data_IF_106334390150
#
_entry.id   IF_106334390150
#
_cell.length_a   1.000
_cell.length_b   1.000
_cell.length_c   1.000
_cell.angle_alpha   90.00
_cell.angle_beta   90.00
_cell.angle_gamma   90.00
#
_symmetry.space_group_name_H-M   'P 1'
#
loop_
_entity.id
_entity.type
_entity.pdbx_description
1 polymer ?
#
# COMPACT_ATOMS: atom_id res chain seq x y z
N UNK A 1 -5.18 -16.27 29.50
CA UNK A 1 -4.82 -15.56 28.10
C UNK A 1 -4.30 -16.97 27.61
N UNK A 2 -4.60 -16.56 25.76
CA UNK A 2 -4.31 -17.73 25.05
C UNK A 2 -2.61 -18.04 24.73
N UNK A 3 -2.16 -18.96 24.37
CA UNK A 3 -0.79 -19.52 24.96
C UNK A 3 -0.38 -18.21 22.95
N UNK A 4 0.82 -17.63 23.61
CA UNK A 4 1.64 -17.25 22.28
C UNK A 4 1.91 -17.85 20.72
N UNK A 5 1.78 -17.07 20.17
CA UNK A 5 2.26 -17.54 18.64
C UNK A 5 3.22 -18.08 18.39
N UNK A 6 3.72 -18.91 17.98
CA UNK A 6 5.07 -19.42 17.43
C UNK A 6 5.30 -18.15 16.71
N UNK A 7 6.94 -17.74 16.22
CA UNK A 7 7.20 -16.44 15.59
C UNK A 7 7.39 -16.76 14.06
N UNK A 8 6.72 -16.17 13.58
CA UNK A 8 7.49 -15.94 12.02
C UNK A 8 8.47 -16.49 11.65
N UNK A 9 8.57 -17.93 10.97
CA UNK A 9 9.73 -18.68 10.49
C UNK A 9 10.51 -17.52 9.67
N UNK A 10 11.64 -17.59 9.75
CA UNK A 10 12.85 -16.38 8.88
C UNK A 10 12.30 -17.11 7.25
N UNK A 11 12.66 -16.59 6.55
CA UNK A 11 12.88 -17.14 5.37
C UNK A 11 14.43 -17.57 5.23
N UNK A 12 13.91 -18.93 4.68
CA UNK A 12 15.27 -19.70 3.76
C UNK A 12 15.47 -19.64 2.82
N UNK A 13 16.71 -19.39 2.12
CA UNK A 13 17.38 -19.28 1.14
C UNK A 13 16.77 -20.08 0.00
N UNK A 14 15.93 -19.70 -0.87
CA UNK A 14 15.43 -20.13 -1.76
C UNK A 14 16.33 -21.18 -2.82
N UNK A 15 16.13 -22.46 -2.55
CA UNK A 15 16.95 -23.43 -3.31
C UNK A 15 16.61 -23.15 -4.83
N UNK A 16 17.32 -23.01 -5.88
CA UNK A 16 17.55 -22.43 -7.13
C UNK A 16 17.34 -23.65 -7.94
N UNK A 17 17.88 -24.87 -7.49
CA UNK A 17 17.19 -26.07 -8.50
C UNK A 17 15.71 -26.03 -8.30
N UNK A 18 14.74 -26.03 -7.28
CA UNK A 18 13.60 -25.91 -7.16
C UNK A 18 12.74 -24.76 -7.92
N UNK A 19 11.91 -25.62 -8.79
CA UNK A 19 10.81 -24.38 -9.15
C UNK A 19 10.36 -23.51 -9.08
N UNK A 20 10.16 -22.54 -9.42
CA UNK A 20 9.48 -21.52 -8.60
C UNK A 20 7.68 -21.21 -8.77
N UNK A 21 6.89 -21.17 -7.61
CA UNK A 21 5.76 -21.84 -7.72
C UNK A 21 4.77 -20.56 -8.39
N UNK A 22 4.48 -21.21 -9.39
CA UNK A 22 3.00 -19.54 -10.10
C UNK A 22 2.52 -19.67 -9.20
N UNK A 23 2.00 -18.18 -9.26
CA UNK A 23 1.13 -16.96 -8.62
C UNK A 23 -0.38 -17.91 -8.56
N UNK A 24 -0.78 -18.12 -7.06
CA UNK A 24 -2.09 -18.61 -7.19
C UNK A 24 -2.84 -17.89 -6.77
N UNK A 25 -3.98 -17.32 -6.70
CA UNK A 25 -5.05 -16.06 -6.14
C UNK A 25 -6.01 -16.64 -5.90
N UNK A 26 -6.82 -16.05 -4.61
CA UNK A 26 -8.03 -16.15 -4.79
C UNK A 26 -9.26 -15.99 -5.67
N UNK A 27 -10.53 -16.34 -6.20
CA UNK A 27 -11.52 -16.30 -6.65
C UNK A 27 -11.56 -15.11 -7.35
N UNK A 28 -11.33 -14.58 -8.60
CA UNK A 28 -11.15 -13.12 -8.96
C UNK A 28 -12.45 -12.34 -8.85
N UNK A 29 -14.06 -13.46 -9.44
CA UNK A 29 -15.47 -12.81 -10.03
C UNK A 29 -16.07 -12.06 -8.88
N UNK A 30 -16.38 -11.11 -9.02
CA UNK A 30 -17.05 -9.91 -8.47
C UNK A 30 -17.95 -9.12 -8.47
N UNK A 31 -19.21 -9.30 -7.92
CA UNK A 31 -20.05 -7.92 -8.84
C UNK A 31 -19.43 -6.79 -8.31
N UNK A 32 -20.37 -5.65 -9.00
CA UNK A 32 -19.61 -4.14 -9.10
C UNK A 32 -19.56 -3.99 -7.52
N UNK A 33 -21.07 -4.10 -7.14
CA UNK A 33 -20.95 -3.96 -5.25
C UNK A 33 -19.41 -4.47 -4.70
N UNK A 34 -19.68 -5.31 -4.87
CA UNK A 34 -18.09 -6.50 -3.75
C UNK A 34 -16.95 -5.87 -4.46
N UNK A 35 -16.69 -5.20 -5.91
CA UNK A 35 -15.76 -3.82 -6.33
C UNK A 35 -15.34 -2.84 -5.39
N UNK A 36 -16.49 -2.59 -5.13
CA UNK A 36 -16.98 -1.32 -4.50
C UNK A 36 -17.01 -1.91 -2.88
N UNK A 37 -16.75 -2.45 -2.16
CA UNK A 37 -16.86 -3.16 -0.95
C UNK A 37 -14.70 -2.95 -0.98
N UNK A 38 -14.15 -3.34 -2.36
CA UNK A 38 -12.99 -3.59 -2.59
C UNK A 38 -12.56 -2.28 -2.62
N UNK A 39 -12.79 -1.30 -2.44
CA UNK A 39 -12.54 0.36 -3.07
C UNK A 39 -12.57 0.81 -1.62
N UNK A 40 -13.25 0.30 -0.88
CA UNK A 40 -13.38 0.47 0.24
C UNK A 40 -12.10 0.15 1.36
N UNK A 41 -12.59 -1.49 1.09
CA UNK A 41 -10.67 -1.73 1.34
C UNK A 41 -9.68 -1.56 1.35
N UNK A 42 -9.21 -1.03 0.08
CA UNK A 42 -8.17 -0.22 -0.43
C UNK A 42 -7.58 0.61 0.33
N UNK A 43 -8.53 1.27 0.65
CA UNK A 43 -8.43 2.78 1.89
C UNK A 43 -8.30 2.50 3.10
N UNK A 44 -8.75 1.05 3.52
CA UNK A 44 -8.71 0.74 5.07
C UNK A 44 -10.31 1.83 5.65
N UNK A 45 -11.22 1.82 5.03
CA UNK A 45 -12.83 2.41 5.45
C UNK A 45 -13.10 0.97 6.17
N UNK A 46 -13.86 0.98 6.89
CA UNK A 46 -14.54 -0.02 7.16
C UNK A 46 -16.34 0.90 6.99
N UNK A 47 -16.55 0.99 5.58
CA UNK A 47 -18.03 1.32 5.03
C UNK A 47 -18.85 -0.01 4.47
N UNK A 48 -19.99 0.18 4.62
CA UNK A 48 -21.31 -0.79 4.20
C UNK A 48 -22.42 0.12 3.88
N UNK A 49 -22.90 -0.75 3.04
CA UNK A 49 -24.46 0.25 2.65
C UNK A 49 -25.10 -0.20 3.51
N UNK A 50 -25.93 1.25 3.59
CA UNK A 50 -26.87 1.69 4.45
C UNK A 50 -28.09 1.84 3.54
N UNK A 51 -29.21 2.25 4.29
CA UNK A 51 -30.66 2.24 3.34
C UNK A 51 -30.75 4.11 3.92
N UNK A 52 -31.08 4.73 2.99
CA UNK A 52 -31.39 6.28 3.10
C UNK A 52 -32.86 6.28 3.57
N UNK A 53 -33.62 5.44 3.55
CA UNK A 53 -35.01 5.29 4.31
C UNK A 53 -35.07 4.66 5.66
N UNK A 54 -34.69 3.79 6.13
CA UNK A 54 -34.99 2.55 7.12
C UNK A 54 -33.39 2.50 8.00
N UNK A 55 -32.70 3.60 7.37
CA UNK A 55 -30.92 3.51 8.20
C UNK A 55 -30.39 1.84 8.66
N UNK A 56 -30.95 1.02 7.68
CA UNK A 56 -30.92 -0.19 8.33
C UNK A 56 -29.34 -0.78 7.25
N UNK A 57 -28.77 -1.51 7.73
CA UNK A 57 -26.98 -2.07 7.36
C UNK A 57 -27.88 -3.57 6.25
N UNK A 58 -26.80 -3.44 5.04
CA UNK A 58 -27.19 -4.58 4.47
C UNK A 58 -25.99 -5.26 4.02
N UNK A 59 -26.37 -6.85 4.46
CA UNK A 59 -25.22 -7.38 3.97
C UNK A 59 -26.01 -8.74 3.39
N UNK A 60 -25.06 -9.36 2.45
CA UNK A 60 -24.74 -9.11 1.87
C UNK A 60 -24.86 -7.66 0.83
N UNK A 61 -23.80 -7.32 0.09
CA UNK A 61 -24.35 -5.58 -0.67
C UNK A 61 -25.17 -5.91 -1.81
N UNK A 62 -26.41 -5.54 -2.07
CA UNK A 62 -27.51 -5.04 -2.69
C UNK A 62 -27.53 -3.95 -3.16
N UNK A 63 -28.35 -3.96 -4.93
CA UNK A 63 -28.41 -2.68 -5.66
C UNK A 63 -29.70 -1.72 -4.67
N UNK A 64 -30.91 -2.45 -3.78
CA UNK A 64 -31.43 -1.77 -3.20
C UNK A 64 -32.13 -2.34 -1.68
N UNK A 65 -32.37 -1.60 -1.01
CA UNK A 65 -33.10 -2.04 0.39
C UNK A 65 -33.37 -3.27 0.42
N UNK A 66 -33.44 -4.36 0.96
CA UNK A 66 -34.30 -5.36 0.89
C UNK A 66 -36.00 -5.22 1.89
N UNK A 67 -35.86 -4.29 3.03
CA UNK A 67 -36.57 -4.13 3.49
C UNK A 67 -37.80 -2.93 3.32
N UNK A 68 -37.64 -2.10 2.30
CA UNK A 68 -38.22 -0.63 1.91
C UNK A 68 -38.03 -0.53 0.40
N UNK A 69 -37.11 -1.35 -0.65
CA UNK A 69 -36.52 -0.51 -1.70
C UNK A 69 -35.93 0.65 -2.47
N UNK A 70 -35.55 1.60 -1.25
CA UNK A 70 -35.10 2.73 -1.41
C UNK A 70 -33.52 2.30 -1.89
N UNK A 71 -32.75 3.22 -2.26
CA UNK A 71 -31.88 3.37 -2.11
C UNK A 71 -30.94 3.15 -1.36
N UNK A 72 -29.22 2.74 -1.48
CA UNK A 72 -28.31 2.41 -0.65
C UNK A 72 -27.01 3.01 -0.88
N UNK A 73 -26.36 3.80 0.23
CA UNK A 73 -25.27 4.34 0.35
C UNK A 73 -24.23 4.23 1.12
N UNK A 74 -22.70 3.91 0.98
CA UNK A 74 -22.12 3.42 1.67
C UNK A 74 -21.47 4.43 2.49
N UNK A 75 -21.39 4.14 4.00
CA UNK A 75 -21.28 5.15 5.50
C UNK A 75 -20.35 4.38 5.94
N UNK A 76 -19.65 4.93 6.64
CA UNK A 76 -19.20 4.12 8.39
C UNK A 76 -19.84 3.31 8.99
N UNK A 77 -19.35 2.12 9.24
CA UNK A 77 -19.99 0.99 9.54
C UNK A 77 -19.85 0.58 11.24
N UNK A 78 -19.96 0.56 12.14
CA UNK A 78 -19.27 -0.44 13.38
C UNK A 78 -18.75 -1.46 13.25
N UNK A 79 -17.23 -1.79 13.63
CA UNK A 79 -16.71 -2.78 12.77
C UNK A 79 -16.84 -3.50 14.24
N UNK A 80 -17.35 -3.56 15.69
CA UNK A 80 -17.75 -4.45 16.41
C UNK A 80 -18.78 -5.17 16.36
N UNK A 81 -18.64 -6.46 16.69
CA UNK A 81 -18.97 -7.92 16.84
C UNK A 81 -18.84 -8.89 18.04
N UNK A 82 -19.91 -9.83 17.28
CA UNK A 82 -19.45 -11.15 18.12
C UNK A 82 -19.51 -12.02 17.32
N UNK A 83 -18.14 -13.12 17.68
CA UNK A 83 -17.87 -14.02 17.34
C UNK A 83 -19.15 -15.59 17.64
N UNK A 84 -20.18 -16.01 16.23
CA UNK A 84 -20.87 -16.55 17.03
C UNK A 84 -21.09 -18.54 16.14
N UNK A 85 -19.90 -18.44 15.41
CA UNK A 85 -19.56 -19.55 14.90
C UNK A 85 -17.93 -19.38 13.91
N UNK A 86 -17.06 -21.02 14.32
CA UNK A 86 -15.94 -21.06 14.04
C UNK A 86 -15.93 -21.99 12.87
N UNK A 87 -15.02 -22.20 11.90
CA UNK A 87 -14.49 -22.96 11.50
C UNK A 87 -12.97 -23.35 10.90
N UNK A 88 -12.74 -24.60 10.58
CA UNK A 88 -11.28 -24.56 9.79
C UNK A 88 -11.62 -25.37 8.80
N UNK A 89 -10.87 -24.55 7.41
CA UNK A 89 -10.61 -25.40 6.68
C UNK A 89 -9.63 -26.17 6.60
N UNK A 90 -10.14 -27.18 6.78
CA UNK A 90 -8.51 -28.53 6.59
C UNK A 90 -8.03 -29.22 4.96
N UNK A 91 -9.14 -28.74 4.36
CA UNK A 91 -9.00 -29.68 2.97
C UNK A 91 -9.31 -28.14 2.19
N UNK A 92 -9.02 -28.16 0.88
CA UNK A 92 -9.76 -26.97 -0.50
C UNK A 92 -9.58 -27.80 -1.58
N UNK A 93 -10.50 -27.59 -2.67
CA UNK A 93 -10.44 -28.05 -4.24
C UNK A 93 -9.67 -26.83 -4.70
N UNK A 94 -9.94 -25.99 -3.90
CA UNK A 94 -9.35 -24.63 -4.51
C UNK A 94 -7.80 -24.26 -4.33
N UNK A 95 -6.86 -24.00 -5.01
CA UNK A 95 -5.18 -24.48 -5.11
C UNK A 95 -4.50 -23.28 -4.40
N UNK A 96 -5.31 -22.36 -4.23
CA UNK A 96 -5.01 -21.30 -3.30
C UNK A 96 -5.05 -21.32 -1.63
N UNK A 97 -6.08 -21.69 -1.53
CA UNK A 97 -6.49 -22.54 0.31
C UNK A 97 -6.09 -23.77 0.69
N UNK A 98 -5.67 -24.30 -0.67
CA UNK A 98 -4.93 -25.55 -0.14
C UNK A 98 -3.81 -25.69 0.11
N UNK A 99 -3.17 -24.89 -0.38
CA UNK A 99 -1.21 -24.53 -0.16
C UNK A 99 -1.30 -24.10 1.43
N UNK A 100 -2.55 -23.80 1.84
CA UNK A 100 -2.64 -22.27 3.20
C UNK A 100 -3.33 -23.17 4.03
N UNK A 101 -4.52 -24.54 4.13
CA UNK A 101 -4.35 -24.64 5.14
C UNK A 101 -3.57 -25.49 6.31
N UNK A 102 -4.31 -25.14 8.10
CA UNK A 102 -6.17 -24.62 7.79
C UNK A 102 -6.22 -23.97 8.37
N UNK A 103 -7.50 -23.27 7.60
CA UNK A 103 -8.01 -21.53 7.61
C UNK A 103 -8.93 -21.41 7.86
N UNK A 104 -8.38 -20.82 9.26
CA UNK A 104 -9.94 -20.29 9.46
C UNK A 104 -10.59 -19.48 9.43
N UNK A 105 -12.08 -19.49 9.39
CA UNK A 105 -13.03 -18.57 9.11
C UNK A 105 -14.37 -18.89 10.46
N UNK A 106 -15.00 -17.49 10.30
CA UNK A 106 -16.10 -17.75 11.45
C UNK A 106 -16.96 -16.81 10.84
N UNK A 107 -17.99 -16.84 11.38
CA UNK A 107 -19.83 -16.06 11.23
C UNK A 107 -19.71 -15.15 12.40
N UNK A 108 -19.78 -13.71 12.03
CA UNK A 108 -19.21 -12.68 13.09
C UNK A 108 -21.30 -12.35 13.05
N UNK A 109 -21.58 -11.34 14.43
CA UNK A 109 -22.39 -11.02 14.17
C UNK A 109 -21.89 -9.37 14.52
N UNK A 110 -22.31 -8.47 13.39
CA UNK A 110 -22.47 -6.91 13.95
C UNK A 110 -23.27 -6.35 14.63
N UNK A 111 -22.79 -5.30 15.13
CA UNK A 111 -24.30 -4.87 15.74
C UNK A 111 -24.86 -4.31 14.74
N UNK A 112 -26.47 -4.42 14.84
CA UNK A 112 -27.38 -4.23 14.39
C UNK A 112 -28.03 -5.66 13.61
N UNK A 113 -27.39 -7.02 14.12
CA UNK A 113 -27.55 -8.14 13.98
C UNK A 113 -27.40 -8.31 12.73
N UNK A 114 -26.63 -8.04 11.52
CA UNK A 114 -26.01 -8.16 10.16
C UNK A 114 -24.73 -9.81 10.71
N UNK A 115 -25.28 -10.84 10.46
CA UNK A 115 -24.27 -11.71 10.04
C UNK A 115 -23.19 -11.65 9.31
N UNK A 116 -21.79 -11.69 9.09
CA UNK A 116 -20.50 -11.71 8.19
C UNK A 116 -19.98 -12.90 8.08
N UNK A 117 -19.58 -13.06 7.13
CA UNK A 117 -18.34 -14.25 7.21
C UNK A 117 -16.99 -13.34 6.94
N UNK A 118 -15.82 -14.06 8.30
CA UNK A 118 -14.76 -13.36 8.25
C UNK A 118 -13.67 -14.09 8.44
N UNK A 119 -12.65 -14.44 7.99
CA UNK A 119 -11.06 -14.87 8.46
C UNK A 119 -11.30 -14.29 10.01
N UNK A 120 -10.50 -15.43 10.65
CA UNK A 120 -10.27 -15.50 12.18
C UNK A 120 -8.57 -15.46 12.48
N UNK A 121 -8.28 -14.34 12.96
CA UNK A 121 -6.94 -13.82 13.90
C UNK A 121 -6.64 -15.33 14.71
N UNK A 122 -5.62 -15.42 14.86
CA UNK A 122 -5.39 -17.20 15.48
C UNK A 122 -5.71 -16.96 16.65
N UNK A 123 -6.15 -16.08 18.04
CA UNK A 123 -6.45 -16.13 19.26
C UNK A 123 -7.87 -15.69 18.71
N UNK A 124 -8.95 -15.66 18.12
CA UNK A 124 -10.61 -15.30 18.50
C UNK A 124 -10.70 -16.72 18.56
N UNK A 125 -12.69 -16.65 19.15
CA UNK A 125 -12.72 -17.88 19.96
C UNK A 125 -14.22 -17.38 19.71
N UNK A 126 -15.13 -18.20 19.81
CA UNK A 126 -17.00 -18.42 19.68
C UNK A 126 -16.89 -17.56 21.08
N UNK A 127 -17.65 -16.69 21.07
CA UNK A 127 -18.12 -15.75 22.38
C UNK A 127 -17.46 -14.57 22.51
N UNK A 128 -16.47 -14.71 21.52
CA UNK A 128 -15.67 -12.91 22.08
C UNK A 128 -16.16 -12.12 20.92
N UNK A 129 -15.96 -10.77 21.90
CA UNK A 129 -16.43 -9.44 21.22
C UNK A 129 -15.02 -9.49 20.17
N UNK A 130 -15.61 -9.05 18.68
CA UNK A 130 -14.18 -8.88 17.81
C UNK A 130 -14.31 -7.66 17.46
N UNK A 131 -13.35 -7.04 16.67
CA UNK A 131 -13.15 -5.90 15.80
C UNK A 131 -12.96 -6.41 14.37
N UNK A 132 -14.12 -5.96 13.38
CA UNK A 132 -13.79 -6.64 12.26
C UNK A 132 -12.93 -5.49 11.55
N UNK A 133 -12.00 -6.14 10.68
CA UNK A 133 -11.29 -4.79 9.54
C UNK A 133 -11.45 -5.15 8.06
N UNK A 134 -11.35 -4.42 7.20
CA UNK A 134 -11.76 -4.84 5.76
C UNK A 134 -10.11 -4.86 5.06
N UNK A 135 -10.00 -6.02 4.68
CA UNK A 135 -8.52 -6.36 4.29
C UNK A 135 -9.11 -6.66 2.25
N UNK A 136 -7.56 -6.55 1.49
CA UNK A 136 -7.71 -6.89 0.27
C UNK A 136 -6.77 -8.05 0.17
N UNK A 137 -7.55 -9.51 -0.17
CA UNK A 137 -6.82 -10.36 -0.36
C UNK A 137 -5.65 -10.26 -1.66
N UNK A 138 -5.00 -11.61 -1.51
CA UNK A 138 -3.85 -11.47 -3.24
C UNK A 138 -4.43 -11.15 -4.48
N UNK A 139 -5.96 -11.48 -4.57
CA UNK A 139 -7.04 -11.05 -5.72
C UNK A 139 -7.29 -9.58 -5.87
N UNK A 140 -6.82 -8.92 -5.04
CA UNK A 140 -7.39 -7.46 -4.80
C UNK A 140 -9.08 -7.72 -4.18
N UNK A 141 -9.40 -8.52 -3.77
CA UNK A 141 -10.78 -8.75 -3.13
C UNK A 141 -11.13 -8.07 -2.26
N UNK A 142 -11.70 -7.36 -1.19
CA UNK A 142 -12.64 -7.24 0.05
C UNK A 142 -12.61 -8.19 0.41
N UNK A 143 -12.21 -9.10 1.95
CA UNK A 143 -12.31 -9.79 2.45
C UNK A 143 -12.50 -9.27 4.14
N UNK A 144 -13.29 -9.83 4.96
CA UNK A 144 -13.40 -9.44 6.64
C UNK A 144 -12.08 -10.19 7.46
N UNK A 145 -11.45 -9.73 8.26
CA UNK A 145 -11.01 -10.76 8.93
C UNK A 145 -11.47 -9.98 9.96
N UNK A 146 -11.75 -10.72 11.64
CA UNK A 146 -11.89 -10.26 13.11
C UNK A 146 -10.71 -10.62 13.80
N UNK A 147 -10.30 -9.61 14.84
CA UNK A 147 -9.52 -9.16 15.91
C UNK A 147 -10.19 -9.90 17.25
N UNK A 148 -9.88 -10.31 18.12
CA UNK A 148 -10.59 -10.92 19.35
C UNK A 148 -9.42 -9.56 20.21
N UNK A 149 -8.35 -9.55 20.16
CA UNK A 149 -7.95 -7.99 20.75
C UNK A 149 -6.64 -7.71 19.61
N UNK A 150 -6.69 -6.46 19.34
CA UNK A 150 -6.15 -5.62 18.09
C UNK A 150 -4.82 -4.75 19.00
N UNK A 151 -4.86 -4.70 19.92
CA UNK A 151 -3.56 -4.44 20.04
C UNK A 151 -2.41 -5.75 20.67
N UNK A 152 -2.50 -7.13 20.43
CA UNK A 152 -2.04 -8.31 20.53
C UNK A 152 -0.27 -8.43 19.85
N UNK A 153 0.60 -8.73 20.53
CA UNK A 153 1.82 -8.91 20.16
C UNK A 153 2.28 -9.69 18.93
N UNK A 154 1.13 -10.74 19.34
CA UNK A 154 0.91 -12.04 17.83
C UNK A 154 0.68 -11.35 16.76
N UNK A 155 -0.28 -10.12 16.53
CA UNK A 155 -0.73 -10.09 15.14
C UNK A 155 0.10 -10.06 14.18
N UNK A 156 1.40 -9.97 14.32
CA UNK A 156 2.52 -10.02 13.38
C UNK A 156 3.26 -11.55 13.07
N UNK A 157 2.58 -12.89 14.03
CA UNK A 157 2.72 -14.08 13.87
C UNK A 157 2.03 -14.50 12.94
N UNK A 158 0.62 -14.01 12.68
CA UNK A 158 -0.54 -14.61 12.80
C UNK A 158 -0.46 -14.86 10.43
N UNK A 159 0.34 -16.04 10.35
CA UNK A 159 0.31 -16.13 8.82
C UNK A 159 -0.70 -16.41 8.20
N UNK A 160 -2.07 -15.90 8.09
CA UNK A 160 -3.53 -15.88 7.63
C UNK A 160 -3.72 -13.97 7.70
N UNK A 161 -3.19 -13.55 8.24
CA UNK A 161 -2.82 -11.64 8.34
C UNK A 161 -1.83 -11.70 6.75
N UNK A 162 -0.75 -12.45 7.56
CA UNK A 162 0.33 -11.71 6.82
C UNK A 162 0.06 -12.16 5.09
N UNK A 163 -0.91 -13.05 4.58
CA UNK A 163 -1.55 -13.17 3.51
C UNK A 163 -2.19 -11.95 2.85
N UNK A 164 -2.72 -11.30 4.43
CA UNK A 164 -3.35 -9.93 3.86
C UNK A 164 -3.04 -8.34 3.71
N UNK A 165 -1.69 -8.62 4.44
CA UNK A 165 -0.94 -7.56 4.49
C UNK A 165 0.50 -7.83 3.65
N UNK A 166 1.17 -6.17 3.96
CA UNK A 166 2.50 -6.59 3.31
C UNK A 166 3.68 -6.23 4.05
N UNK A 167 3.51 -6.85 5.32
CA UNK A 167 4.28 -6.51 6.29
C UNK A 167 5.78 -6.79 6.44
N UNK A 168 7.04 -5.42 6.18
CA UNK A 168 7.89 -5.45 6.07
C UNK A 168 9.00 -6.14 6.60
N UNK A 169 8.46 -7.49 7.62
CA UNK A 169 9.39 -8.36 8.80
C UNK A 169 9.84 -9.57 8.34
N UNK A 170 11.18 -9.55 7.96
CA UNK A 170 12.20 -10.15 7.55
C UNK A 170 11.96 -10.45 5.89
N UNK A 171 12.06 -9.11 5.03
CA UNK A 171 11.55 -8.69 3.89
C UNK A 171 12.71 -7.99 3.50
N UNK A 172 13.20 -7.96 2.46
CA UNK A 172 14.05 -7.29 1.72
C UNK A 172 13.59 -5.91 1.04
N UNK A 173 14.01 -5.22 0.94
CA UNK A 173 13.50 -3.80 0.71
C UNK A 173 14.04 -2.62 -0.13
N UNK A 174 13.98 -2.50 -1.51
CA UNK A 174 14.62 -1.34 -2.18
C UNK A 174 13.85 -0.05 -2.20
N UNK A 175 14.48 0.81 -1.91
CA UNK A 175 14.26 2.03 -1.93
C UNK A 175 14.73 3.04 -2.63
N UNK A 176 14.32 3.80 -3.44
CA UNK A 176 14.71 4.43 -4.79
C UNK A 176 15.70 5.62 -4.68
N UNK A 177 16.30 6.77 -4.86
CA UNK A 177 16.19 7.80 -4.15
C UNK A 177 16.59 8.14 -2.89
N UNK A 178 16.97 6.79 -1.98
CA UNK A 178 17.13 7.06 -0.69
C UNK A 178 18.17 7.89 0.35
N UNK A 179 18.72 9.00 -0.72
CA UNK A 179 19.66 10.16 -0.83
C UNK A 179 18.66 11.54 0.14
N UNK A 180 17.37 11.21 -0.29
CA UNK A 180 16.48 12.52 -0.01
C UNK A 180 16.56 12.08 1.66
N UNK A 181 15.70 13.34 2.66
CA UNK A 181 15.39 13.28 3.78
C UNK A 181 14.40 12.08 3.85
N UNK A 182 13.41 11.81 3.15
CA UNK A 182 12.52 11.12 3.05
C UNK A 182 13.08 9.83 2.69
N UNK A 183 13.65 9.65 2.02
CA UNK A 183 14.63 8.01 1.87
C UNK A 183 15.04 7.26 3.21
N UNK A 184 16.17 7.94 3.45
CA UNK A 184 16.66 8.23 4.92
C UNK A 184 15.81 7.63 6.04
N UNK A 185 15.05 8.44 6.37
CA UNK A 185 13.22 7.92 6.99
C UNK A 185 13.07 6.91 6.64
N UNK A 186 12.53 6.32 5.92
CA UNK A 186 11.95 5.31 4.76
C UNK A 186 13.16 4.13 5.63
N UNK A 187 14.10 4.00 5.10
CA UNK A 187 15.22 3.34 5.50
C UNK A 187 15.06 3.12 7.06
N UNK A 188 15.42 3.67 7.50
CA UNK A 188 14.84 3.49 9.68
C UNK A 188 14.29 3.37 9.47
N UNK A 189 13.04 3.58 9.50
CA UNK A 189 11.42 2.92 9.68
C UNK A 189 11.81 1.28 9.35
N UNK A 190 11.85 1.37 7.91
CA UNK A 190 11.62 -0.25 7.37
C UNK A 190 12.69 -1.09 8.22
N UNK A 191 13.61 -0.71 8.35
CA UNK A 191 15.04 -1.74 9.51
C UNK A 191 13.70 -1.75 11.03
N UNK A 192 13.32 -0.45 11.49
CA UNK A 192 12.57 -0.21 12.32
C UNK A 192 11.41 -1.44 12.80
N UNK A 193 10.68 -1.52 11.31
CA UNK A 193 9.68 -2.50 11.22
C UNK A 193 10.15 -3.71 11.32
N UNK A 194 11.34 -4.14 11.04
CA UNK A 194 12.35 -5.24 11.34
C UNK A 194 12.52 -6.20 9.56
N UNK A 195 12.85 -5.26 8.59
CA UNK A 195 13.38 -5.99 7.67
C UNK A 195 14.38 -6.08 7.68
N UNK A 196 14.65 -7.49 6.59
CA UNK A 196 16.07 -8.08 7.11
C UNK A 196 17.55 -7.26 6.48
N UNK A 197 17.01 -6.54 5.53
CA UNK A 197 17.66 -5.95 4.23
C UNK A 197 17.54 -4.98 3.90
N UNK A 198 18.01 -3.56 4.23
CA UNK A 198 16.98 -2.49 2.80
C UNK A 198 17.98 -2.02 1.80
N UNK A 199 17.92 -2.16 0.42
CA UNK A 199 18.84 -1.76 -0.03
C UNK A 199 18.58 0.04 -0.78
N UNK A 200 19.40 0.69 -0.30
CA UNK A 200 19.61 1.99 -0.47
C UNK A 200 19.53 2.63 -2.06
N UNK A 201 19.14 2.98 -2.94
CA UNK A 201 19.52 3.19 -4.10
C UNK A 201 19.59 4.53 -3.78
N UNK A 202 20.85 4.75 -4.67
CA UNK A 202 21.66 6.57 -4.56
C UNK A 202 22.26 5.89 -5.68
N UNK A 203 21.79 7.29 -7.07
CA UNK A 203 22.31 7.70 -8.48
C UNK A 203 24.22 7.85 -8.22
N UNK A 204 24.50 8.83 -7.32
CA UNK A 204 25.89 9.25 -7.08
C UNK A 204 26.38 8.82 -5.91
N UNK A 205 26.23 7.51 -5.28
CA UNK A 205 26.84 6.92 -4.00
C UNK A 205 28.33 6.86 -3.92
N UNK A 206 29.06 7.22 -4.59
CA UNK A 206 30.45 8.06 -4.26
C UNK A 206 30.86 8.62 -3.60
N UNK A 207 29.52 9.69 -3.91
CA UNK A 207 29.92 11.17 -3.04
C UNK A 207 29.08 11.11 -1.62
N UNK A 208 30.05 11.17 -0.88
CA UNK A 208 29.80 11.46 0.13
C UNK A 208 29.47 12.54 1.10
N UNK A 209 27.88 12.19 1.70
CA UNK A 209 27.62 13.05 2.62
C UNK A 209 26.68 12.81 3.92
N UNK A 210 26.16 13.60 4.35
CA UNK A 210 25.37 13.07 5.88
C UNK A 210 24.57 12.70 5.70
N UNK A 211 23.69 12.42 4.78
CA UNK A 211 22.78 11.16 3.85
C UNK A 211 23.26 9.94 3.76
N UNK A 212 24.47 9.87 3.03
CA UNK A 212 24.92 8.47 2.85
C UNK A 212 25.74 7.86 4.08
N UNK A 213 26.13 9.19 4.77
CA UNK A 213 27.25 7.92 5.89
C UNK A 213 25.91 7.80 7.16
N UNK A 214 24.85 8.46 6.73
CA UNK A 214 23.78 8.24 8.05
C UNK A 214 23.18 6.26 7.63
N UNK A 215 22.73 6.41 6.19
CA UNK A 215 22.42 5.37 5.41
C UNK A 215 23.57 4.06 6.07
N UNK A 216 24.61 4.11 5.55
CA UNK A 216 25.77 3.13 5.87
C UNK A 216 25.96 2.70 7.46
N UNK A 217 25.56 4.05 8.37
CA UNK A 217 25.54 3.91 9.61
C UNK A 217 24.47 2.76 10.22
N UNK A 218 23.49 2.69 9.54
CA UNK A 218 22.16 1.69 9.69
C UNK A 218 22.68 -0.03 9.60
N UNK A 219 22.26 -0.55 10.67
CA UNK A 219 22.23 -1.89 10.80
C UNK A 219 21.16 -2.38 9.44
N UNK A 220 21.68 -3.62 8.91
CA UNK A 220 20.55 -3.85 7.71
C UNK A 220 20.20 -3.02 6.55
N UNK A 221 21.29 -1.94 6.35
CA UNK A 221 21.12 -0.89 5.26
C UNK A 221 22.43 -1.27 4.54
N UNK A 222 22.27 -1.84 3.00
CA UNK A 222 23.06 -1.48 2.28
C UNK A 222 22.71 -0.20 0.85
N UNK A 223 24.10 0.65 0.86
CA UNK A 223 23.65 1.91 -0.04
C UNK A 223 24.31 1.16 -1.15
N UNK A 224 23.41 1.27 -1.94
CA UNK A 224 23.82 0.44 -3.96
C UNK A 224 23.25 1.71 -5.19
N UNK A 225 24.01 1.53 -5.70
CA UNK A 225 24.67 2.97 -7.23
C UNK A 225 23.04 2.23 -7.87
N UNK A 226 22.13 3.52 -7.52
CA UNK A 226 21.25 3.50 -8.43
C UNK A 226 20.59 5.09 -9.02
N UNK A 227 20.72 5.20 -10.69
CA UNK A 227 20.31 6.76 -11.06
C UNK A 227 18.97 6.07 -12.18
N UNK A 228 17.88 6.60 -11.60
CA UNK A 228 16.28 5.80 -12.32
C UNK A 228 16.97 6.70 -13.59
N UNK A 229 17.53 7.65 -13.65
CA UNK A 229 17.92 8.06 -15.33
C UNK A 229 18.42 7.58 -16.48
N UNK A 230 19.15 6.80 -15.62
CA UNK A 230 19.95 5.95 -16.42
C UNK A 230 19.72 4.39 -16.49
N UNK A 231 18.90 4.19 -17.75
CA UNK A 231 18.54 2.62 -17.97
C UNK A 231 19.27 1.39 -17.59
N UNK A 232 20.65 1.80 -17.81
CA UNK A 232 21.64 0.85 -17.69
C UNK A 232 22.42 0.70 -16.49
N UNK A 233 22.15 1.47 -15.00
CA UNK A 233 22.07 1.21 -13.80
C UNK A 233 20.65 1.24 -13.20
N UNK A 234 19.51 0.92 -13.34
CA UNK A 234 18.72 0.22 -13.32
C UNK A 234 18.71 -1.58 -13.53
N UNK A 235 19.00 -1.57 -15.29
CA UNK A 235 18.79 -3.07 -15.78
C UNK A 235 20.53 -3.80 -14.74
N UNK A 236 21.42 -3.23 -14.47
CA UNK A 236 22.85 -3.73 -13.93
C UNK A 236 22.09 -4.11 -12.05
N UNK A 237 21.94 -3.26 -11.86
CA UNK A 237 21.23 -3.28 -10.33
C UNK A 237 20.21 -4.53 -10.16
N UNK A 238 18.95 -4.60 -11.37
CA UNK A 238 17.92 -5.36 -11.20
C UNK A 238 18.89 -6.78 -11.95
N UNK A 239 19.51 -6.98 -12.31
CA UNK A 239 20.63 -7.98 -12.58
C UNK A 239 21.33 -8.84 -11.27
N UNK A 240 21.29 -7.70 -10.18
CA UNK A 240 22.09 -8.26 -9.02
C UNK A 240 21.12 -8.44 -7.76
N UNK A 241 20.04 -7.69 -7.58
CA UNK A 241 19.20 -7.62 -6.66
C UNK A 241 18.10 -8.09 -6.62
N UNK A 242 17.72 -7.93 -8.03
CA UNK A 242 15.98 -8.73 -8.60
C UNK A 242 15.21 -9.80 -8.02
N UNK A 243 16.49 -10.60 -7.86
CA UNK A 243 15.70 -11.72 -7.54
C UNK A 243 15.80 -12.12 -5.86
N UNK A 244 16.14 -10.77 -4.72
CA UNK A 244 15.94 -10.25 -3.40
C UNK A 244 15.06 -9.41 -3.68
N UNK A 245 14.36 -8.56 -3.90
CA UNK A 245 13.57 -7.76 -3.77
C UNK A 245 12.19 -7.96 -3.40
N UNK A 246 11.59 -8.13 -2.09
CA UNK A 246 10.32 -8.34 -1.56
C UNK A 246 9.46 -7.45 -1.74
N UNK A 247 9.89 -6.02 -1.26
CA UNK A 247 9.35 -4.71 -1.50
C UNK A 247 10.26 -3.72 -1.99
N UNK A 248 9.01 -2.73 -3.43
CA UNK A 248 9.88 -1.85 -4.04
C UNK A 248 9.75 -0.53 -3.39
N UNK A 249 10.36 0.53 -3.07
CA UNK A 249 9.46 1.56 -2.96
C UNK A 249 10.08 2.67 -3.71
N UNK A 250 9.43 3.31 -4.58
CA UNK A 250 9.45 4.08 -5.72
C UNK A 250 9.53 5.09 -4.99
N UNK A 251 10.78 5.67 -4.05
CA UNK A 251 10.56 7.17 -3.19
C UNK A 251 11.41 8.45 -4.10
N UNK A 252 11.30 8.23 -5.85
CA UNK A 252 11.73 9.43 -6.73
C UNK A 252 11.19 10.62 -6.64
N UNK A 253 11.82 11.64 -6.10
CA UNK A 253 11.29 13.12 -5.69
C UNK A 253 12.23 14.41 -6.49
N UNK A 254 11.68 15.20 -7.02
CA UNK A 254 11.74 16.12 -7.96
C UNK A 254 10.93 17.08 -7.57
N UNK A 255 11.29 18.21 -7.21
CA UNK A 255 10.56 19.46 -6.96
C UNK A 255 10.62 20.72 -7.54
N UNK A 256 9.93 21.60 -8.17
CA UNK A 256 10.20 22.91 -8.32
C UNK A 256 9.25 23.67 -8.38
N UNK A 257 9.27 24.77 -7.83
CA UNK A 257 7.71 25.96 -7.97
C UNK A 257 7.84 26.55 -9.18
N UNK A 258 6.65 26.71 -9.69
CA UNK A 258 6.37 26.68 -10.93
C UNK A 258 5.08 26.53 -12.11
N UNK A 259 3.89 27.45 -11.66
CA UNK A 259 3.09 27.20 -13.10
C UNK A 259 3.78 26.97 -14.70
N UNK A 260 2.44 26.69 -15.63
CA UNK A 260 2.81 26.15 -16.40
C UNK A 260 3.55 27.11 -17.30
N UNK A 261 3.20 28.54 -17.01
CA UNK A 261 3.17 29.60 -17.75
C UNK A 261 4.76 30.43 -16.95
N UNK A 262 5.34 30.18 -16.18
CA UNK A 262 6.39 30.39 -15.20
C UNK A 262 7.34 30.81 -15.69
N UNK A 263 7.47 30.28 -17.55
CA UNK A 263 8.77 30.58 -18.29
C UNK A 263 9.83 30.19 -17.89
N UNK A 264 10.48 29.49 -18.67
CA UNK A 264 11.87 28.66 -18.84
C UNK A 264 12.28 27.41 -18.15
N UNK A 265 11.09 26.72 -17.70
CA UNK A 265 10.73 26.17 -17.29
C UNK A 265 10.56 24.29 -17.34
N UNK A 266 10.65 24.06 -19.28
CA UNK A 266 10.64 23.24 -19.55
C UNK A 266 12.07 22.43 -19.69
N UNK A 267 13.45 22.86 -19.35
CA UNK A 267 13.94 22.20 -18.81
C UNK A 267 14.24 20.87 -17.83
N UNK A 268 13.26 21.80 -16.79
CA UNK A 268 13.71 21.63 -15.41
C UNK A 268 12.18 20.22 -15.33
N UNK A 269 10.76 20.40 -16.15
CA UNK A 269 10.09 19.89 -16.36
C UNK A 269 10.67 18.40 -17.02
N UNK A 270 11.80 18.61 -18.11
CA UNK A 270 12.37 17.18 -18.54
C UNK A 270 12.69 16.26 -17.77
N UNK A 271 13.89 17.02 -17.00
CA UNK A 271 14.40 16.64 -15.52
C UNK A 271 13.55 15.71 -15.16
N UNK A 272 12.39 16.43 -14.61
CA UNK A 272 11.20 16.11 -13.61
C UNK A 272 10.50 14.69 -13.97
N UNK A 273 10.12 14.69 -15.04
CA UNK A 273 9.55 13.63 -15.95
C UNK A 273 10.37 12.85 -16.28
N UNK A 274 11.88 12.46 -16.68
CA UNK A 274 12.73 11.85 -16.64
C UNK A 274 13.30 10.53 -15.55
N UNK A 275 13.31 11.71 -14.29
CA UNK A 275 13.10 10.73 -12.86
C UNK A 275 12.42 10.86 -12.28
N UNK A 276 10.77 10.82 -12.58
CA UNK A 276 9.77 10.34 -11.96
C UNK A 276 8.66 9.14 -13.09
N UNK A 277 8.88 9.42 -14.14
CA UNK A 277 7.76 9.13 -14.81
C UNK A 277 8.80 7.60 -15.87
N UNK A 278 9.47 8.34 -16.66
CA UNK A 278 10.64 7.52 -17.63
C UNK A 278 11.12 6.64 -16.18
N UNK A 279 11.93 7.26 -14.96
CA UNK A 279 12.19 6.15 -14.20
C UNK A 279 11.85 5.25 -13.28
N UNK A 280 10.38 5.49 -12.76
CA UNK A 280 9.12 4.62 -12.87
C UNK A 280 9.13 3.26 -14.01
N UNK A 281 8.76 3.66 -15.61
CA UNK A 281 8.93 2.85 -16.43
C UNK A 281 10.20 2.33 -16.70
N UNK A 282 11.30 2.48 -15.93
CA UNK A 282 12.62 1.99 -16.82
C UNK A 282 12.68 0.90 -15.01
N UNK A 283 12.27 1.25 -14.00
CA UNK A 283 11.99 -0.14 -12.45
C UNK A 283 10.69 -0.95 -13.17
N UNK A 284 9.83 -0.44 -13.69
CA UNK A 284 8.95 -1.21 -13.83
C UNK A 284 8.98 -2.36 -15.12
N UNK A 285 10.22 -2.03 -16.11
CA UNK A 285 10.30 -2.83 -17.05
C UNK A 285 11.40 -3.92 -16.26
N UNK A 286 11.75 -3.47 -15.27
CA UNK A 286 12.94 -4.56 -15.13
C UNK A 286 12.81 -5.40 -13.62
N UNK A 287 12.53 -4.55 -12.65
CA UNK A 287 12.36 -4.88 -11.46
C UNK A 287 10.30 -5.65 -11.92
N UNK A 288 9.43 -5.27 -12.20
CA UNK A 288 7.98 -5.78 -12.40
C UNK A 288 8.04 -7.26 -12.65
N UNK A 289 8.31 -7.54 -13.78
CA UNK A 289 8.51 -9.33 -14.20
C UNK A 289 8.94 -10.43 -13.03
N UNK A 290 10.32 -9.48 -12.76
CA UNK A 290 10.94 -10.52 -11.13
C UNK A 290 10.28 -10.47 -10.16
N UNK A 291 9.77 -9.43 -9.86
CA UNK A 291 8.41 -9.77 -8.36
C UNK A 291 7.52 -10.18 -8.73
N UNK A 292 6.61 -10.10 -9.91
CA UNK A 292 5.20 -10.88 -10.41
C UNK A 292 5.59 -12.14 -10.51
N UNK A 293 6.89 -12.64 -10.66
CA UNK A 293 7.32 -14.39 -10.60
C UNK A 293 7.67 -14.54 -9.41
N UNK A 294 7.78 -13.68 -8.30
CA UNK A 294 8.00 -14.10 -7.00
C UNK A 294 6.66 -14.18 -5.98
N UNK A 295 5.75 -13.53 -6.27
CA UNK A 295 4.42 -13.23 -5.59
C UNK A 295 3.95 -14.50 -4.76
N UNK A 296 4.27 -15.49 -5.40
CA UNK A 296 4.11 -16.92 -4.35
C UNK A 296 5.19 -17.72 -3.93
N UNK A 297 6.64 -16.91 -3.53
CA UNK A 297 7.53 -17.50 -3.19
C UNK A 297 7.50 -17.82 -1.52
N UNK A 298 5.93 -17.96 -1.08
CA UNK A 298 5.58 -18.10 0.24
C UNK A 298 6.30 -16.89 1.51
N UNK A 299 7.32 -17.03 2.23
CA UNK A 299 7.75 -16.31 3.55
C UNK A 299 8.42 -15.66 2.35
N UNK A 300 9.17 -15.85 1.61
CA UNK A 300 10.18 -14.84 0.56
C UNK A 300 9.50 -14.51 -0.48
N UNK A 301 8.12 -14.68 -0.82
CA UNK A 301 6.93 -13.91 -1.60
C UNK A 301 7.12 -12.15 -1.90
N UNK A 302 7.83 -11.23 -2.79
CA UNK A 302 7.72 -9.92 -3.15
C UNK A 302 6.37 -10.32 -3.13
N UNK A 303 5.83 -9.07 -2.04
CA UNK A 303 4.88 -8.77 -1.96
C UNK A 303 4.18 -6.89 -1.81
N UNK A 304 4.62 -6.20 -2.22
CA UNK A 304 4.49 -4.80 -2.51
C UNK A 304 5.71 -3.98 -3.63
N UNK A 305 4.36 -3.56 -4.28
CA UNK A 305 5.31 -2.18 -4.97
C UNK A 305 4.75 -0.63 -4.29
N UNK A 306 5.10 0.32 -3.65
CA UNK A 306 4.87 1.65 -3.32
C UNK A 306 5.26 2.39 -3.96
N UNK A 307 4.21 3.43 -4.53
CA UNK A 307 5.19 4.83 -5.38
C UNK A 307 4.84 5.64 -4.15
N UNK A 308 5.60 6.20 -4.43
CA UNK A 308 5.23 7.97 -3.54
C UNK A 308 5.03 9.26 -4.57
N UNK A 309 4.03 8.77 -4.39
CA UNK A 309 2.88 10.43 -4.88
C UNK A 309 2.69 11.55 -4.59
N UNK A 310 2.55 12.74 -5.10
CA UNK A 310 1.99 14.08 -4.23
C UNK A 310 0.78 13.91 -4.55
N UNK A 311 -0.38 14.14 -3.54
CA UNK A 311 -1.80 14.22 -3.13
C UNK A 311 -2.36 15.49 -4.66
N UNK A 312 -1.46 16.11 -5.30
CA UNK A 312 -1.90 16.89 -6.79
C UNK A 312 -1.75 16.00 -7.41
N UNK A 313 -1.27 15.18 -7.59
CA UNK A 313 -1.77 14.25 -9.07
C UNK A 313 -3.22 14.04 -9.45
N UNK A 314 -4.27 13.87 -8.12
CA UNK A 314 -5.48 14.27 -8.18
C UNK A 314 -6.03 15.37 -9.28
N UNK A 315 -5.30 16.62 -8.33
CA UNK A 315 -5.47 17.59 -8.77
C UNK A 315 -4.61 18.70 -8.78
N UNK A 316 -4.45 19.90 -9.90
CA UNK A 316 -3.06 20.38 -10.45
C UNK A 316 -3.42 22.14 -9.51
N UNK A 317 -1.97 21.60 -8.16
CA UNK A 317 -2.01 22.81 -7.30
C UNK A 317 -1.30 23.40 -8.15
N UNK A 318 -1.68 25.30 -8.99
CA UNK A 318 -1.22 25.80 -9.73
C UNK A 318 0.53 26.11 -9.54
N UNK A 319 0.94 26.87 -8.49
CA UNK A 319 1.71 26.71 -7.74
C UNK A 319 3.24 25.86 -7.93
N UNK A 320 2.63 24.64 -8.47
CA UNK A 320 3.52 23.24 -8.59
C UNK A 320 2.77 22.77 -9.66
N UNK A 321 2.86 23.19 -11.21
CA UNK A 321 1.57 23.11 -11.71
C UNK A 321 2.26 21.69 -12.82
N UNK A 322 3.57 21.95 -13.44
CA UNK A 322 4.41 20.97 -13.83
C UNK A 322 4.61 19.80 -13.05
N UNK A 323 5.06 19.65 -11.41
CA UNK A 323 5.21 18.72 -10.37
C UNK A 323 3.89 17.66 -10.32
N UNK A 324 2.66 18.53 -10.14
CA UNK A 324 1.24 18.13 -10.11
C UNK A 324 1.48 17.09 -11.56
N UNK A 325 1.49 17.28 -12.83
CA UNK A 325 1.49 16.70 -14.15
C UNK A 325 1.94 16.04 -14.04
N UNK A 326 3.49 15.91 -13.64
CA UNK A 326 4.24 14.67 -13.54
C UNK A 326 4.20 13.53 -12.30
N UNK A 327 3.68 14.10 -11.95
CA UNK A 327 2.79 13.04 -10.76
C UNK A 327 1.55 12.55 -10.92
N UNK A 328 0.55 13.30 -11.85
CA UNK A 328 -0.66 12.58 -12.30
C UNK A 328 -0.19 11.65 -13.47
N UNK A 329 0.70 11.48 -13.93
CA UNK A 329 1.57 10.69 -15.41
C UNK A 329 2.08 10.14 -14.41
N UNK A 330 2.63 9.79 -13.38
CA UNK A 330 3.29 8.55 -12.79
C UNK A 330 2.08 7.79 -12.12
N UNK A 331 0.84 8.29 -11.19
CA UNK A 331 -0.57 7.97 -11.10
C UNK A 331 -1.15 7.28 -11.94
N UNK A 332 -1.11 7.58 -13.44
CA UNK A 332 -1.90 6.59 -14.21
C UNK A 332 -1.25 5.71 -15.06
N UNK A 333 0.49 5.50 -14.77
CA UNK A 333 1.17 4.30 -14.86
C UNK A 333 1.18 3.36 -13.69
N UNK A 334 1.17 3.70 -12.20
CA UNK A 334 1.09 3.40 -11.00
C UNK A 334 -0.77 2.51 -11.39
N UNK A 335 -1.86 2.69 -11.77
CA UNK A 335 -3.05 2.48 -12.04
C UNK A 335 -2.67 1.15 -13.28
N UNK A 336 -1.93 1.27 -13.91
CA UNK A 336 -1.62 0.23 -15.21
C UNK A 336 -0.96 -0.89 -14.39
N UNK A 337 0.57 -0.28 -13.77
CA UNK A 337 0.61 -1.37 -13.06
C UNK A 337 0.22 -2.44 -12.47
N UNK A 338 -0.69 -1.86 -11.62
CA UNK A 338 -1.54 -2.49 -10.45
C UNK A 338 -2.30 -3.47 -11.25
N UNK A 339 -3.20 -3.18 -12.54
CA UNK A 339 -3.55 -4.34 -13.26
C UNK A 339 -2.66 -5.20 -13.85
N UNK A 340 -1.62 -4.98 -14.09
CA UNK A 340 -0.30 -5.89 -14.53
C UNK A 340 0.28 -6.90 -13.64
N UNK A 341 0.35 -6.34 -12.45
CA UNK A 341 0.61 -7.26 -11.21
C UNK A 341 -0.82 -8.10 -10.50
N UNK A 342 -2.20 -7.42 -11.13
CA UNK A 342 -3.05 -8.43 -10.19
C UNK A 342 -2.81 -10.52 -10.95
N UNK A 343 -2.95 -11.32 -10.11
CA UNK A 343 -3.28 -12.40 -10.11
C UNK A 343 -1.10 -12.98 -9.73
N UNK A 344 -0.02 -12.04 -9.14
CA UNK A 344 0.57 -12.36 -8.45
C UNK A 344 0.62 -12.36 -7.33
N UNK A 345 -0.34 -11.50 -6.39
CA UNK A 345 0.21 -11.13 -5.07
C UNK A 345 1.05 -10.13 -4.65
N UNK A 346 1.37 -9.15 -5.61
CA UNK A 346 2.43 -8.46 -5.29
C UNK A 346 1.55 -6.79 -5.58
N UNK A 347 1.06 -6.82 -4.50
CA UNK A 347 0.20 -5.03 -4.23
C UNK A 347 0.92 -3.74 -4.78
N UNK A 348 0.12 -3.29 -5.74
CA UNK A 348 0.89 -1.75 -6.13
C UNK A 348 -0.43 -0.68 -5.14
N UNK A 349 1.25 0.26 -3.96
CA UNK A 349 0.50 0.98 -3.16
C UNK A 349 0.67 1.88 -3.74
N UNK A 350 -0.01 3.07 -3.36
CA UNK A 350 0.29 4.44 -3.80
C UNK A 350 -0.23 5.58 -2.45
N UNK A 351 1.16 5.92 -2.34
CA UNK A 351 1.53 6.67 -0.83
C UNK A 351 1.00 8.32 -1.06
N UNK A 352 -0.18 8.82 -0.97
CA UNK A 352 0.04 9.78 -1.41
C UNK A 352 0.19 11.47 -0.53
N UNK A 353 1.25 12.02 -0.49
CA UNK A 353 1.64 13.06 0.30
C UNK A 353 1.20 14.35 0.04
N UNK A 354 0.38 15.01 0.89
CA UNK A 354 0.80 16.81 0.91
C UNK A 354 2.16 17.33 1.13
N UNK A 355 2.11 18.35 1.19
CA UNK A 355 3.81 19.22 0.90
C UNK A 355 4.95 18.81 2.32
N UNK A 356 5.95 17.98 1.80
CA UNK A 356 6.73 17.61 2.55
C UNK A 356 7.68 18.60 3.09
N UNK A 357 8.48 18.26 3.96
CA UNK A 357 9.21 19.38 4.94
C UNK A 357 10.64 19.16 4.18
N UNK A 358 10.89 20.16 3.45
CA UNK A 358 11.88 20.28 2.60
C UNK A 358 12.23 21.94 1.73
N UNK A 359 13.61 21.49 1.46
CA UNK A 359 13.78 22.99 0.79
C UNK A 359 13.07 23.69 -0.26
N UNK A 360 12.69 22.79 -1.10
CA UNK A 360 11.31 23.35 -2.04
C UNK A 360 10.31 23.14 -1.73
N UNK A 361 10.11 23.69 -0.59
CA UNK A 361 8.45 23.55 -0.09
C UNK A 361 8.74 24.61 1.11
N UNK A 362 9.93 25.59 1.06
CA UNK A 362 10.22 26.63 2.30
C UNK A 362 8.74 27.71 2.17
N UNK A 363 8.69 27.84 0.88
CA UNK A 363 7.70 29.38 0.47
C UNK A 363 5.99 28.51 1.14
N UNK A 364 5.79 27.32 1.37
CA UNK A 364 5.04 26.56 1.54
C UNK A 364 4.31 26.78 2.87
N UNK A 365 3.23 27.32 3.44
CA UNK A 365 2.92 27.58 4.84
C UNK A 365 2.50 26.21 5.40
N UNK A 366 2.86 25.81 6.72
CA UNK A 366 2.16 24.67 7.10
C UNK A 366 0.81 24.16 7.07
N UNK A 367 0.11 22.99 7.52
CA UNK A 367 0.68 21.88 7.82
C UNK A 367 1.67 21.00 6.60
N UNK A 368 2.60 20.91 6.58
CA UNK A 368 4.01 19.57 6.12
C UNK A 368 3.68 18.71 6.88
N UNK A 369 4.41 17.76 5.98
CA UNK A 369 4.76 16.39 6.24
C UNK A 369 6.11 16.25 6.78
N UNK A 370 6.79 16.19 7.88
CA UNK A 370 7.98 15.40 8.05
C UNK A 370 8.13 14.02 7.96
N UNK A 371 9.40 13.98 6.93
CA UNK A 371 10.04 12.77 6.59
C UNK A 371 9.23 11.34 7.80
N UNK A 372 10.05 11.88 8.92
CA UNK A 372 9.32 10.61 9.90
C UNK A 372 8.38 10.17 9.67
N UNK A 373 7.26 11.45 9.73
CA UNK A 373 5.68 11.05 9.54
C UNK A 373 5.17 10.15 8.27
N UNK A 374 5.75 10.85 7.13
CA UNK A 374 5.54 9.99 5.76
C UNK A 374 6.16 8.47 5.92
N UNK A 375 7.62 8.28 6.43
CA UNK A 375 7.67 6.64 6.58
C UNK A 375 6.95 5.73 7.41
N UNK A 376 6.73 6.59 9.06
CA UNK A 376 5.94 5.51 9.71
C UNK A 376 4.42 5.24 9.34
N UNK A 377 3.85 6.16 8.38
CA UNK A 377 2.55 5.92 7.88
C UNK A 377 3.00 5.20 6.79
N UNK A 378 3.49 5.09 5.78
CA UNK A 378 3.62 4.10 4.86
C UNK A 378 4.08 2.62 5.31
N UNK A 379 4.59 2.33 6.26
CA UNK A 379 4.91 1.50 7.50
C UNK A 379 3.72 1.03 7.72
N UNK A 380 2.84 1.66 8.40
CA UNK A 380 1.49 1.66 8.80
C UNK A 380 0.37 0.69 7.95
N UNK A 381 0.68 1.32 6.45
CA UNK A 381 -0.47 1.06 5.64
C UNK A 381 -0.15 -0.30 4.79
N UNK A 382 1.37 -0.20 5.01
CA UNK A 382 1.78 -1.49 4.48
C UNK A 382 1.60 -2.95 5.41
N UNK A 383 1.24 -2.78 6.90
CA UNK A 383 0.89 -3.51 8.15
C UNK A 383 -0.66 -3.38 7.81
N UNK A 384 -1.18 -2.18 7.68
CA UNK A 384 -2.47 -2.79 7.42
C UNK A 384 -3.20 -3.57 5.83
N UNK A 385 -1.85 -3.33 4.86
CA UNK A 385 -2.62 -4.22 3.79
C UNK A 385 -3.11 -3.22 2.73
N UNK A 386 -3.44 -1.89 3.44
CA UNK A 386 -3.33 -0.74 2.31
C UNK A 386 -3.22 -0.51 0.82
N UNK A 387 -3.94 -0.40 -0.34
CA UNK A 387 -3.39 0.19 -1.25
C UNK A 387 -3.25 1.39 -1.57
N UNK A 388 -4.54 2.57 -1.49
CA UNK A 388 -4.11 4.07 -0.75
C UNK A 388 -3.99 4.97 -0.06
N UNK A 389 -2.78 5.07 0.43
CA UNK A 389 -2.62 6.08 1.79
C UNK A 389 -2.82 7.40 1.11
N UNK A 390 -3.69 8.53 2.04
CA UNK A 390 -3.01 9.41 1.94
C UNK A 390 -2.74 10.27 3.23
N UNK A 391 -1.28 10.59 2.96
CA UNK A 391 -0.37 11.25 4.33
C UNK A 391 -0.69 12.61 4.44
N UNK A 392 -0.34 13.14 5.89
CA UNK A 392 -0.42 14.18 6.54
C UNK A 392 -1.93 15.02 6.11
N UNK A 393 -2.20 15.94 6.74
CA UNK A 393 -3.85 16.87 6.58
C UNK A 393 -4.02 17.13 5.43
N UNK A 394 -3.10 18.01 4.80
CA UNK A 394 -3.46 18.29 3.65
C UNK A 394 -3.97 17.47 2.32
N UNK A 395 -3.12 16.06 2.83
CA UNK A 395 -3.56 15.23 1.83
C UNK A 395 -4.93 14.43 1.94
N UNK A 396 -5.35 14.37 2.83
CA UNK A 396 -6.77 13.92 3.26
C UNK A 396 -7.72 14.62 2.76
N UNK A 397 -7.57 16.12 3.27
CA UNK A 397 -8.53 17.17 2.82
C UNK A 397 -8.42 17.26 1.50
N UNK A 398 -7.46 17.09 0.47
CA UNK A 398 -7.84 16.95 -1.02
C UNK A 398 -7.97 15.55 -1.53
N UNK A 399 -8.57 14.74 -1.09
CA UNK A 399 -8.90 13.89 -1.18
C UNK A 399 -10.12 13.46 -1.05
N UNK A 400 -10.46 14.21 0.21
CA UNK A 400 -11.95 14.12 0.44
C UNK A 400 -12.96 14.81 -0.27
N UNK A 401 -12.49 15.89 -0.77
CA UNK A 401 -12.89 16.95 -1.62
C UNK A 401 -12.68 16.58 -3.01
N UNK A 402 -11.88 15.56 -3.53
CA UNK A 402 -11.84 15.05 -4.67
C UNK A 402 -12.54 13.97 -4.62
N UNK A 403 -12.78 13.26 -3.78
CA UNK A 403 -13.89 12.78 -3.95
C UNK A 403 -15.70 12.96 -3.59
N UNK A 404 -15.51 14.18 -3.29
CA UNK A 404 -17.28 15.08 -3.38
C UNK A 404 -17.13 15.64 -4.71
N UNK A 405 -16.25 16.87 -5.16
CA UNK A 405 -16.33 16.99 -6.69
C UNK A 405 -14.90 17.84 -6.87
N UNK A 406 -14.39 16.87 -7.43
CA UNK A 406 -13.00 16.94 -8.33
C UNK A 406 -13.15 18.36 -9.18
N UNK A 407 -14.18 18.67 -9.69
CA UNK A 407 -14.32 20.23 -10.54
C UNK A 407 -14.17 21.14 -9.87
N UNK A 408 -15.49 20.96 -8.34
CA UNK A 408 -14.80 22.21 -7.41
C UNK A 408 -13.51 22.20 -6.87
N UNK A 409 -12.97 21.07 -6.04
CA UNK A 409 -11.98 21.08 -5.74
C UNK A 409 -10.46 22.04 -6.91
N UNK A 410 -10.62 21.62 -8.53
CA UNK A 410 -10.02 22.44 -9.37
C UNK A 410 -10.39 23.50 -8.99
N UNK A 411 -11.13 24.28 -9.12
CA UNK A 411 -11.55 25.54 -8.65
C UNK A 411 -11.32 26.33 -7.50
N UNK A 412 -11.30 25.65 -6.71
CA UNK A 412 -10.60 25.76 -5.15
C UNK A 412 -9.16 26.20 -4.93
N UNK A 413 -8.70 25.15 -5.36
CA UNK A 413 -7.07 25.19 -6.23
C UNK A 413 -6.51 26.42 -6.77
N UNK A 414 -7.60 26.80 -7.65
CA UNK A 414 -7.14 28.32 -8.83
C UNK A 414 -7.49 29.24 -7.85
N UNK A 415 -7.82 29.42 -6.95
CA UNK A 415 -8.53 30.56 -6.10
C UNK A 415 -7.62 31.25 -4.88
N UNK A 416 -6.45 29.90 -4.62
CA UNK A 416 -5.75 30.08 -4.01
C UNK A 416 -6.11 29.84 -2.32
N UNK A 417 -7.52 28.94 -2.28
CA UNK A 417 -7.79 28.32 -1.17
C UNK A 417 -6.33 27.63 -0.70
N UNK A 418 -5.99 28.03 0.64
CA UNK A 418 -4.64 26.71 1.08
C UNK A 418 -5.74 26.45 2.42
#
# INVERSE_FOLDING_TARGET
>A
MPDPLPPLPEPVRKDPQKKTRSALTPPLARSRLGMRLGAQAARGRFHLPHCDSCAVIVWPPREACPSCLSDLHWRVADPHGRLIAETALETSPELYFRERVPWRVGTVTLAGGVPVMAHLHAHCRVGDKVELRLFLDKADRAVFMAFADTDSPDLREDIQLRELTNDPRHRRVLITDARTPAGVALAAAMTGAGAKTVFAGVAESWKRDAAIERLEGMTGVSVLPLDLTDTRSVEELCGEIGGKVDILVHNAEHVRPGGVMAGRGIADARQLHDKLVFGFMRLAENFGPVMRSRGADGVNAATAWVNLLSVYAHANWPAFGQHSAAHAATLSLAQCLRGEMLGSGVRVVNAFAGPLEQDWHDSVLPPKVTPDRLARDIVAGLLAGQQDLYIGDVARDVAERFEDDAKLLEMELAGGGQ
#
